data_IF_918354052113
#
_entry.id   IF_918354052113
#
_cell.length_a   1.000
_cell.length_b   1.000
_cell.length_c   1.000
_cell.angle_alpha   90.00
_cell.angle_beta   90.00
_cell.angle_gamma   90.00
#
_symmetry.space_group_name_H-M   'P 1'
#
loop_
_entity.id
_entity.type
_entity.pdbx_description
1 polymer ?
#
# COMPACT_ATOMS: atom_id res chain seq x y z
N UNK A 1 -38.48 -22.61 10.44
CA UNK A 1 -37.70 -22.91 11.72
C UNK A 1 -38.65 -22.00 12.39
N UNK A 2 -38.33 -23.07 13.98
CA UNK A 2 -39.08 -22.11 15.10
C UNK A 2 -37.84 -21.41 16.35
N UNK A 3 -38.33 -20.03 16.97
CA UNK A 3 -37.25 -19.42 17.64
C UNK A 3 -38.14 -19.13 18.44
N UNK A 4 -38.18 -19.02 19.24
CA UNK A 4 -38.70 -18.40 20.84
C UNK A 4 -40.19 -18.50 21.04
N UNK A 5 -40.81 -19.57 19.96
CA UNK A 5 -42.05 -19.90 19.91
C UNK A 5 -42.59 -19.15 18.49
N UNK A 6 -41.75 -18.67 17.50
CA UNK A 6 -42.35 -17.85 16.32
C UNK A 6 -41.65 -18.47 15.64
N UNK A 7 -42.38 -18.66 14.30
CA UNK A 7 -41.98 -19.59 13.03
C UNK A 7 -41.20 -18.72 12.14
N UNK A 8 -40.01 -18.69 12.01
CA UNK A 8 -39.42 -17.78 10.94
C UNK A 8 -38.97 -18.80 9.44
N UNK A 9 -38.90 -17.56 8.50
CA UNK A 9 -38.58 -18.23 7.19
C UNK A 9 -37.60 -17.68 6.92
N UNK A 10 -36.48 -18.54 6.93
CA UNK A 10 -35.12 -17.75 6.81
C UNK A 10 -34.93 -17.08 5.14
N UNK A 11 -35.23 -17.79 4.08
CA UNK A 11 -35.53 -16.78 2.76
C UNK A 11 -35.70 -15.45 3.16
N UNK A 12 -37.12 -15.29 3.65
CA UNK A 12 -37.47 -13.83 4.03
C UNK A 12 -36.66 -13.05 4.12
N UNK A 13 -35.97 -13.27 5.10
CA UNK A 13 -34.66 -12.52 5.89
C UNK A 13 -33.54 -12.83 5.13
N UNK A 14 -33.22 -13.40 4.25
CA UNK A 14 -32.25 -13.33 3.12
C UNK A 14 -32.80 -12.30 2.38
N UNK A 15 -34.05 -12.80 1.55
CA UNK A 15 -34.64 -11.27 0.76
C UNK A 15 -34.47 -10.03 1.45
N UNK A 16 -35.19 -9.95 2.64
CA UNK A 16 -34.87 -8.56 2.70
C UNK A 16 -33.69 -7.96 3.13
N UNK A 17 -32.43 -8.93 3.59
CA UNK A 17 -31.10 -8.44 3.16
C UNK A 17 -30.54 -8.18 1.89
N UNK A 18 -30.84 -9.14 0.70
CA UNK A 18 -30.42 -8.68 -0.53
C UNK A 18 -31.06 -7.69 -1.26
N UNK A 19 -32.68 -6.85 -0.47
CA UNK A 19 -32.90 -5.79 -1.38
C UNK A 19 -31.92 -4.90 -0.38
N UNK A 20 -30.75 -5.05 0.11
CA UNK A 20 -30.09 -3.92 0.34
C UNK A 20 -29.19 -3.66 -0.58
N UNK A 21 -28.90 -2.21 -1.07
CA UNK A 21 -28.07 -1.67 -2.43
C UNK A 21 -26.76 -2.22 -2.09
N UNK A 22 -26.12 -2.28 -0.88
CA UNK A 22 -24.54 -2.74 -0.34
C UNK A 22 -24.31 -4.57 -0.16
N UNK A 23 -25.70 -4.93 -0.34
CA UNK A 23 -25.46 -6.63 -0.24
C UNK A 23 -25.63 -7.06 -1.76
N UNK A 24 -24.50 -7.91 -1.85
CA UNK A 24 -24.86 -8.80 -3.15
C UNK A 24 -25.54 -10.86 -2.83
N UNK A 25 -25.03 -10.76 -1.78
CA UNK A 25 -25.83 -12.21 -1.44
C UNK A 25 -25.87 -12.31 0.48
N UNK A 26 -26.91 -13.10 0.87
CA UNK A 26 -27.07 -13.02 2.50
C UNK A 26 -27.27 -14.80 2.20
N UNK A 27 -27.06 -15.40 3.57
CA UNK A 27 -27.02 -16.48 3.62
C UNK A 27 -27.52 -16.43 5.35
N UNK A 28 -28.80 -17.01 5.50
CA UNK A 28 -29.70 -16.91 7.30
C UNK A 28 -29.38 -18.14 7.73
N UNK A 29 -28.43 -18.47 8.76
CA UNK A 29 -28.58 -20.02 9.58
C UNK A 29 -29.39 -19.66 10.90
N UNK A 30 -29.73 -20.76 11.84
CA UNK A 30 -29.77 -20.82 12.83
C UNK A 30 -28.12 -21.68 13.39
N UNK A 31 -27.48 -20.79 14.35
CA UNK A 31 -26.58 -20.95 15.40
C UNK A 31 -27.30 -21.12 16.65
N UNK A 32 -26.59 -22.32 17.37
CA UNK A 32 -27.18 -22.80 19.12
C UNK A 32 -25.23 -23.09 19.38
N UNK A 33 -24.41 -22.27 19.36
CA UNK A 33 -23.09 -21.83 19.78
C UNK A 33 -22.90 -22.43 21.52
N UNK A 34 -23.92 -22.24 22.39
CA UNK A 34 -23.96 -22.68 23.78
C UNK A 34 -25.61 -23.39 23.72
N UNK A 35 -25.35 -24.58 24.68
CA UNK A 35 -26.93 -25.26 24.73
C UNK A 35 -27.87 -24.44 25.24
N UNK A 36 -28.76 -24.72 24.40
CA UNK A 36 -29.95 -23.19 24.87
C UNK A 36 -30.35 -22.17 24.54
N UNK A 37 -29.51 -21.50 23.80
CA UNK A 37 -29.14 -19.95 23.01
C UNK A 37 -29.18 -20.35 21.29
N UNK A 38 -29.87 -20.16 21.03
CA UNK A 38 -30.53 -20.64 19.78
C UNK A 38 -30.51 -18.91 19.26
N UNK A 39 -29.63 -19.01 18.16
CA UNK A 39 -29.70 -17.59 17.55
C UNK A 39 -29.61 -17.62 15.85
N UNK A 40 -30.31 -16.52 15.41
CA UNK A 40 -30.16 -16.29 13.92
C UNK A 40 -28.79 -15.70 13.66
N UNK A 41 -28.31 -15.83 12.45
CA UNK A 41 -27.03 -15.54 12.13
C UNK A 41 -26.60 -15.24 10.47
N UNK A 42 -27.02 -13.93 10.20
CA UNK A 42 -27.24 -14.12 8.63
C UNK A 42 -25.07 -13.90 8.17
N UNK A 43 -25.26 -14.46 7.46
CA UNK A 43 -23.34 -14.16 6.71
C UNK A 43 -23.75 -13.26 5.23
N UNK A 44 -23.18 -12.28 5.00
CA UNK A 44 -23.21 -11.10 3.67
C UNK A 44 -21.73 -11.20 3.04
N UNK A 45 -22.52 -11.19 1.89
CA UNK A 45 -20.97 -10.54 0.92
C UNK A 45 -21.63 -8.99 0.50
N UNK A 46 -20.87 -8.56 0.73
CA UNK A 46 -20.83 -6.74 -0.07
C UNK A 46 -20.71 -6.67 -1.32
N UNK A 47 -22.13 -5.77 -1.82
CA UNK A 47 -21.79 -5.44 -3.23
C UNK A 47 -20.64 -4.45 -3.12
N UNK A 48 -19.55 -4.62 -4.25
CA UNK A 48 -18.55 -3.99 -4.22
C UNK A 48 -18.56 -3.41 -5.65
N UNK A 49 -19.91 -3.62 -6.45
CA UNK A 49 -19.46 -3.04 -8.01
C UNK A 49 -20.57 -1.79 -7.98
N UNK A 50 -21.61 -1.87 -6.98
CA UNK A 50 -22.07 -0.06 -6.63
C UNK A 50 -21.47 0.81 -5.60
N UNK A 51 -20.44 0.50 -5.37
CA UNK A 51 -19.33 1.33 -4.66
C UNK A 51 -18.78 2.62 -5.88
N UNK A 52 -19.91 3.84 -6.03
CA UNK A 52 -19.38 4.87 -6.68
C UNK A 52 -18.19 5.52 -5.78
N UNK A 53 -17.32 5.57 -6.60
CA UNK A 53 -15.89 5.92 -6.33
C UNK A 53 -16.12 7.27 -5.31
N UNK A 54 -16.43 7.22 -3.87
CA UNK A 54 -16.19 8.19 -2.95
C UNK A 54 -15.14 8.49 -3.06
N UNK A 55 -14.74 9.79 -3.37
CA UNK A 55 -13.39 10.52 -3.31
C UNK A 55 -13.39 10.93 -1.98
N UNK A 56 -14.00 11.10 -1.20
CA UNK A 56 -13.61 11.81 0.08
C UNK A 56 -13.12 10.68 0.95
N UNK A 57 -14.03 9.57 0.69
CA UNK A 57 -13.29 7.91 1.82
C UNK A 57 -12.47 7.76 0.98
N UNK A 58 -11.83 7.42 0.03
CA UNK A 58 -10.38 7.27 -0.84
C UNK A 58 -9.20 8.46 0.15
N UNK A 59 -9.73 9.75 -0.22
CA UNK A 59 -9.02 11.05 0.48
C UNK A 59 -8.20 10.64 2.00
N UNK A 60 -9.29 10.12 2.73
CA UNK A 60 -9.80 9.93 3.77
C UNK A 60 -8.49 9.06 4.32
N UNK A 61 -8.84 7.66 3.43
CA UNK A 61 -8.04 6.56 3.55
C UNK A 61 -6.35 6.90 3.15
N UNK A 62 -6.33 7.91 2.11
CA UNK A 62 -4.66 8.19 1.81
C UNK A 62 -4.35 8.96 2.84
N UNK A 63 -5.14 9.45 3.82
CA UNK A 63 -5.01 10.44 4.72
C UNK A 63 -4.14 9.99 5.98
N UNK A 64 -4.88 8.90 6.20
CA UNK A 64 -4.44 7.52 7.19
C UNK A 64 -3.66 7.20 7.46
N UNK A 65 -3.26 6.37 5.69
CA UNK A 65 -1.75 5.89 5.35
C UNK A 65 -0.70 7.05 5.52
N UNK A 66 -1.06 8.33 4.82
CA UNK A 66 0.31 8.98 5.11
C UNK A 66 1.02 9.23 6.32
N UNK A 67 -0.31 9.54 7.59
CA UNK A 67 0.05 9.45 8.83
C UNK A 67 0.83 8.33 9.38
N UNK A 68 0.59 7.06 9.03
CA UNK A 68 1.28 5.82 9.41
C UNK A 68 2.57 6.14 8.94
N UNK A 69 2.67 6.44 7.32
CA UNK A 69 3.90 5.77 6.76
C UNK A 69 5.10 7.59 7.17
N UNK A 70 4.07 8.88 7.68
CA UNK A 70 5.42 9.33 8.51
C UNK A 70 6.05 9.66 9.78
N UNK A 71 4.61 8.81 10.29
CA UNK A 71 5.48 8.18 11.72
C UNK A 71 6.51 7.44 11.77
N UNK A 72 5.94 6.20 11.01
CA UNK A 72 7.21 5.00 10.47
C UNK A 72 8.33 5.43 9.98
N UNK A 73 8.60 6.87 9.28
CA UNK A 73 9.71 7.21 8.70
C UNK A 73 10.32 8.07 10.02
N UNK A 74 9.52 9.18 10.89
CA UNK A 74 10.17 9.73 11.64
C UNK A 74 10.83 9.15 12.72
N UNK A 75 10.49 7.91 12.88
CA UNK A 75 10.95 7.01 14.06
C UNK A 75 11.80 6.18 13.83
N UNK A 76 12.58 5.95 11.95
CA UNK A 76 13.16 5.12 12.09
C UNK A 76 14.29 5.47 12.22
N UNK A 77 15.57 4.39 12.69
CA UNK A 77 16.69 4.88 12.65
C UNK A 77 17.50 5.66 11.27
N UNK A 78 18.24 6.66 11.71
CA UNK A 78 19.21 7.09 10.46
C UNK A 78 19.84 5.92 10.22
N UNK A 79 19.76 5.83 9.19
CA UNK A 79 21.04 4.52 8.17
C UNK A 79 21.44 5.05 7.11
N UNK A 80 22.23 4.54 6.76
CA UNK A 80 22.90 5.16 5.64
C UNK A 80 21.97 4.88 4.17
N UNK A 81 22.34 6.10 3.40
CA UNK A 81 21.34 5.79 1.91
C UNK A 81 21.34 4.54 1.34
N UNK A 82 20.24 4.31 1.39
CA UNK A 82 19.72 2.75 0.40
C UNK A 82 20.11 1.63 1.62
N UNK A 83 19.77 1.71 2.52
CA UNK A 83 19.85 0.90 4.06
C UNK A 83 18.97 0.53 5.14
N UNK A 84 17.82 1.61 4.86
CA UNK A 84 16.67 1.88 5.45
C UNK A 84 15.41 0.79 5.36
N UNK A 85 15.44 -0.46 5.76
CA UNK A 85 14.28 -1.17 5.65
C UNK A 85 13.56 -1.39 7.26
N UNK A 86 12.87 -0.22 7.61
CA UNK A 86 12.82 -0.28 9.02
C UNK A 86 11.21 -0.52 8.88
N UNK A 87 10.73 -0.50 7.43
CA UNK A 87 9.33 -0.97 7.41
C UNK A 87 8.54 -2.33 7.12
N UNK A 88 9.73 -2.99 7.40
CA UNK A 88 9.67 -4.43 7.06
C UNK A 88 9.57 -5.33 8.24
N UNK A 89 8.03 -5.95 8.52
CA UNK A 89 8.52 -7.20 9.92
C UNK A 89 7.56 -7.98 9.14
N UNK A 90 7.77 -9.21 9.68
CA UNK A 90 7.00 -10.95 9.08
C UNK A 90 6.15 -10.52 10.21
N UNK A 91 4.84 -11.17 8.88
CA UNK A 91 3.32 -11.51 9.23
C UNK A 91 3.22 -12.54 10.54
N UNK A 92 4.44 -13.40 10.76
CA UNK A 92 4.79 -14.37 11.37
C UNK A 92 5.12 -14.62 12.72
N UNK A 93 5.65 -13.33 13.04
CA UNK A 93 6.08 -13.04 14.61
C UNK A 93 6.11 -11.63 15.08
N UNK A 94 5.42 -11.03 13.71
CA UNK A 94 5.81 -9.41 14.14
C UNK A 94 6.87 -8.37 14.34
N UNK A 95 8.23 -9.38 13.81
CA UNK A 95 9.47 -8.80 14.39
C UNK A 95 10.30 -8.63 12.99
N UNK A 96 11.17 -7.82 12.87
CA UNK A 96 11.69 -7.05 11.78
C UNK A 96 12.45 -8.62 11.10
N UNK A 97 12.26 -8.36 9.67
CA UNK A 97 12.94 -9.23 9.07
C UNK A 97 14.37 -9.02 8.83
N UNK A 98 15.69 -10.01 8.65
CA UNK A 98 16.43 -9.91 9.00
C UNK A 98 17.29 -9.37 7.86
N UNK A 99 17.85 -8.50 7.99
CA UNK A 99 19.12 -7.34 6.89
C UNK A 99 19.32 -8.05 5.84
N UNK A 100 20.53 -9.39 6.31
CA UNK A 100 20.85 -10.06 5.16
C UNK A 100 19.41 -10.62 3.82
N UNK A 101 18.05 -10.79 3.88
CA UNK A 101 17.36 -11.40 3.33
C UNK A 101 17.17 -10.46 3.07
N UNK A 102 16.51 -8.76 3.51
CA UNK A 102 16.05 -7.84 2.75
C UNK A 102 17.32 -7.37 2.01
N UNK A 103 18.43 -7.27 2.21
CA UNK A 103 19.44 -6.89 1.11
C UNK A 103 19.30 -7.91 -0.12
N UNK A 104 19.51 -9.12 -0.13
CA UNK A 104 18.97 -10.35 -1.24
C UNK A 104 17.79 -9.78 -1.88
N UNK A 105 16.46 -9.95 -1.53
CA UNK A 105 15.51 -8.79 -1.66
C UNK A 105 16.10 -7.86 -2.84
N UNK A 106 16.06 -6.66 -2.13
CA UNK A 106 16.81 -5.54 -2.87
C UNK A 106 17.29 -5.64 -4.28
N UNK A 107 18.73 -6.75 -4.19
CA UNK A 107 19.51 -6.50 -4.93
C UNK A 107 19.75 -7.53 -6.19
N UNK A 108 18.65 -8.54 -5.36
CA UNK A 108 17.69 -9.52 -6.91
C UNK A 108 16.57 -8.10 -8.07
N UNK A 109 15.88 -7.38 -6.96
CA UNK A 109 15.51 -6.37 -7.86
C UNK A 109 16.43 -6.07 -8.66
N UNK A 110 16.93 -4.89 -7.92
CA UNK A 110 17.81 -4.14 -8.61
C UNK A 110 18.83 -4.79 -9.90
N UNK A 111 19.04 -6.20 -9.52
CA UNK A 111 19.75 -7.05 -11.02
C UNK A 111 18.91 -7.44 -12.21
N UNK A 112 17.71 -7.41 -11.46
CA UNK A 112 16.65 -7.25 -12.40
C UNK A 112 16.56 -6.10 -13.73
N UNK A 113 16.64 -5.24 -12.83
CA UNK A 113 16.35 -4.01 -13.26
C UNK A 113 17.48 -3.70 -14.41
N UNK A 114 18.78 -3.45 -13.80
CA UNK A 114 19.78 -3.55 -14.67
C UNK A 114 20.06 -4.08 -15.58
N UNK A 115 19.42 -5.46 -15.63
CA UNK A 115 19.75 -6.23 -17.26
C UNK A 115 19.07 -5.42 -18.10
N UNK A 116 17.97 -5.20 -17.98
CA UNK A 116 17.21 -4.24 -18.76
C UNK A 116 18.13 -2.90 -19.62
N UNK A 117 19.21 -2.27 -18.47
CA UNK A 117 19.88 -1.48 -18.95
C UNK A 117 19.02 0.05 -19.03
N UNK A 118 18.22 0.30 -18.02
CA UNK A 118 17.40 1.40 -17.78
C UNK A 118 18.29 2.79 -17.98
N UNK A 119 17.98 3.99 -18.55
CA UNK A 119 18.48 5.16 -18.48
C UNK A 119 17.91 6.04 -18.43
N UNK A 120 16.60 6.11 -18.46
CA UNK A 120 15.89 7.29 -17.91
C UNK A 120 14.20 6.35 -16.84
N UNK A 121 14.79 6.84 -15.56
CA UNK A 121 13.72 5.67 -14.64
C UNK A 121 12.57 6.67 -13.98
N UNK A 122 11.53 6.28 -13.69
CA UNK A 122 10.32 6.97 -13.28
C UNK A 122 10.46 5.54 -11.68
N UNK A 123 10.64 6.35 -10.19
CA UNK A 123 10.09 5.07 -9.43
C UNK A 123 8.88 5.71 -8.64
N UNK A 124 7.72 5.00 -9.15
CA UNK A 124 6.91 5.74 -7.98
C UNK A 124 6.45 4.77 -6.79
N UNK A 125 6.65 5.92 -5.41
CA UNK A 125 6.91 4.77 -4.33
C UNK A 125 7.87 5.03 -3.97
N UNK A 126 9.24 5.53 -3.87
CA UNK A 126 10.12 5.55 -4.06
C UNK A 126 10.73 5.56 -2.79
N UNK A 127 10.04 6.06 -1.76
CA UNK A 127 10.39 5.59 0.02
C UNK A 127 11.86 5.93 0.26
N UNK A 128 12.06 5.10 1.19
CA UNK A 128 13.49 5.72 1.72
C UNK A 128 14.71 5.82 0.56
N UNK A 129 14.79 5.38 -0.75
CA UNK A 129 15.30 5.39 -1.79
C UNK A 129 15.95 3.95 -2.03
N UNK A 130 15.84 2.76 -1.36
CA UNK A 130 16.47 1.43 -1.12
C UNK A 130 16.64 0.91 -2.85
N UNK A 131 15.32 1.24 -3.77
CA UNK A 131 16.17 0.96 -5.43
C UNK A 131 17.20 2.47 -6.02
N UNK A 132 16.73 3.65 -6.08
CA UNK A 132 17.36 4.62 -6.27
C UNK A 132 18.78 4.81 -5.82
N UNK A 133 18.98 4.41 -4.77
CA UNK A 133 20.58 4.39 -4.02
C UNK A 133 21.48 3.23 -5.54
N UNK A 134 21.06 2.40 -5.56
CA UNK A 134 21.62 1.40 -6.76
C UNK A 134 21.71 1.71 -8.10
N UNK A 135 20.30 2.24 -8.59
CA UNK A 135 20.35 2.51 -10.08
C UNK A 135 20.24 3.83 -10.31
N UNK A 136 20.33 4.83 -9.47
CA UNK A 136 20.79 6.30 -9.83
C UNK A 136 21.55 7.07 -10.34
N UNK A 137 23.00 6.14 -9.70
CA UNK A 137 24.24 6.42 -10.13
C UNK A 137 24.97 5.92 -11.63
N UNK A 138 24.31 4.90 -12.47
CA UNK A 138 24.44 4.21 -13.39
C UNK A 138 23.49 4.94 -14.37
N UNK A 139 22.44 5.65 -13.88
CA UNK A 139 20.95 6.25 -14.94
C UNK A 139 21.71 7.30 -15.82
N UNK A 140 21.10 7.87 -16.39
CA UNK A 140 21.25 9.05 -17.27
C UNK A 140 20.36 10.20 -16.47
N UNK A 141 19.14 9.81 -15.75
CA UNK A 141 18.05 10.34 -14.64
C UNK A 141 17.43 9.35 -14.19
N UNK A 142 17.09 9.89 -13.01
CA UNK A 142 16.12 9.24 -12.05
C UNK A 142 15.31 9.89 -11.20
N UNK A 143 13.85 9.62 -11.92
CA UNK A 143 12.73 9.99 -11.06
C UNK A 143 12.02 9.95 -10.24
N UNK A 144 11.90 10.25 -9.00
CA UNK A 144 11.37 9.20 -7.88
C UNK A 144 10.27 10.29 -7.29
N UNK A 145 9.07 9.45 -7.01
CA UNK A 145 7.67 10.12 -6.74
C UNK A 145 7.16 9.51 -5.44
N UNK A 146 6.80 10.21 -4.53
CA UNK A 146 6.67 9.78 -2.90
C UNK A 146 5.10 10.77 -2.45
N UNK A 147 4.02 10.44 -1.74
CA UNK A 147 3.45 10.88 -1.73
C UNK A 147 3.80 11.52 -0.24
N UNK A 148 4.57 11.20 0.69
CA UNK A 148 5.35 11.50 2.22
C UNK A 148 6.02 12.67 1.51
N UNK A 149 6.06 13.85 2.42
CA UNK A 149 6.83 14.91 1.95
C UNK A 149 7.91 14.80 3.12
N UNK A 150 7.80 14.42 4.10
CA UNK A 150 8.82 13.56 5.00
C UNK A 150 9.76 12.81 4.62
N UNK A 151 9.76 11.74 3.54
CA UNK A 151 10.69 10.94 2.79
C UNK A 151 11.15 11.79 1.74
N UNK A 152 10.39 12.16 1.41
CA UNK A 152 11.04 13.08 -0.43
C UNK A 152 12.25 14.37 0.17
N UNK A 153 12.02 14.88 1.32
CA UNK A 153 12.99 15.69 2.33
C UNK A 153 14.44 15.14 2.61
N UNK A 154 13.84 14.13 3.35
CA UNK A 154 15.10 13.08 4.03
C UNK A 154 16.09 12.22 2.92
N UNK A 155 15.45 12.14 1.57
CA UNK A 155 15.51 11.17 0.52
C UNK A 155 16.72 12.37 -0.23
N UNK A 156 16.34 13.54 -0.40
CA UNK A 156 16.74 15.06 -0.82
C UNK A 156 18.00 15.80 -0.23
N UNK A 157 18.21 15.38 1.31
CA UNK A 157 19.10 15.31 1.98
C UNK A 157 20.31 14.33 1.38
N UNK A 158 20.29 13.44 1.22
CA UNK A 158 21.05 12.16 0.73
C UNK A 158 21.70 12.67 -0.80
N UNK A 159 20.70 12.75 -1.55
CA UNK A 159 21.00 13.21 -2.83
C UNK A 159 21.87 14.45 -3.11
N UNK A 160 21.68 15.36 -2.74
CA UNK A 160 22.19 16.70 -2.48
C UNK A 160 23.56 16.39 -1.97
N UNK A 161 23.74 15.60 -1.42
CA UNK A 161 25.13 15.66 -0.33
C UNK A 161 26.14 15.00 -1.66
N UNK A 162 25.48 14.44 -2.42
CA UNK A 162 26.67 13.48 -3.88
C UNK A 162 26.10 14.27 -5.29
N UNK A 163 27.12 15.31 -5.50
CA UNK A 163 27.40 16.12 -6.73
C UNK A 163 26.86 15.23 -8.32
N UNK A 164 26.86 13.98 -8.26
CA UNK A 164 26.98 13.10 -9.05
C UNK A 164 25.26 12.82 -9.00
N UNK A 165 24.18 12.23 -8.35
CA UNK A 165 23.15 12.13 -7.74
C UNK A 165 22.21 13.64 -8.37
N UNK A 166 22.54 14.59 -7.06
CA UNK A 166 22.11 15.89 -7.45
C UNK A 166 21.82 16.68 -8.58
N UNK A 167 22.53 16.11 -9.65
CA UNK A 167 22.57 16.42 -11.41
C UNK A 167 21.80 15.52 -12.46
N UNK A 168 21.04 14.63 -11.63
CA UNK A 168 20.81 13.38 -12.34
C UNK A 168 19.22 13.13 -11.77
N UNK A 169 18.73 13.04 -10.42
CA UNK A 169 17.41 12.98 -9.43
C UNK A 169 16.96 14.09 -9.60
N UNK A 170 15.54 13.63 -9.84
CA UNK A 170 14.22 14.55 -9.99
C UNK A 170 13.24 13.93 -8.99
N UNK A 171 13.28 14.45 -7.08
CA UNK A 171 12.31 14.21 -6.36
C UNK A 171 11.10 14.73 -6.63
N UNK A 172 9.45 14.66 -6.22
CA UNK A 172 8.33 15.24 -6.20
C UNK A 172 7.50 14.38 -5.21
N UNK A 173 7.36 15.48 -4.27
CA UNK A 173 5.83 14.98 -3.10
C UNK A 173 4.95 14.39 -4.15
N UNK A 174 4.07 13.64 -4.08
CA UNK A 174 2.94 13.54 -5.14
C UNK A 174 2.36 12.29 -4.48
N UNK A 175 0.98 11.74 -5.15
CA UNK A 175 0.70 10.61 -5.11
C UNK A 175 0.56 9.81 -6.45
N UNK A 176 0.53 8.58 -6.18
CA UNK A 176 1.04 8.23 -7.42
C UNK A 176 -0.23 7.80 -8.23
N UNK A 177 -1.44 8.22 -8.34
CA UNK A 177 -2.31 8.36 -9.48
C UNK A 177 -2.04 10.27 -9.97
N UNK A 178 -1.51 10.91 -9.69
CA UNK A 178 -1.25 12.11 -10.06
C UNK A 178 0.17 12.10 -11.04
N UNK A 179 -0.25 12.33 -12.40
CA UNK A 179 1.05 12.22 -13.41
C UNK A 179 1.19 13.35 -13.96
N UNK A 180 0.75 14.50 -13.39
CA UNK A 180 0.19 15.99 -14.49
C UNK A 180 1.70 16.20 -14.61
N UNK A 181 3.11 16.68 -14.19
CA UNK A 181 4.01 17.19 -14.39
C UNK A 181 5.05 16.11 -14.95
N UNK A 182 4.74 15.50 -14.95
CA UNK A 182 5.84 14.01 -15.66
C UNK A 182 6.00 13.99 -16.74
N UNK A 183 6.93 13.83 -17.62
CA UNK A 183 7.29 14.05 -19.30
C UNK A 183 6.51 12.77 -19.44
N UNK A 184 5.91 12.90 -20.66
CA UNK A 184 5.14 11.75 -21.27
C UNK A 184 6.23 11.23 -22.34
N UNK A 185 6.01 10.15 -22.94
CA UNK A 185 6.89 9.29 -23.23
C UNK A 185 8.26 9.50 -23.45
N UNK A 186 9.00 9.76 -22.03
CA UNK A 186 10.25 9.88 -21.45
C UNK A 186 10.97 8.54 -21.15
N UNK A 187 10.51 7.85 -20.45
CA UNK A 187 11.26 6.92 -19.38
C UNK A 187 11.38 5.79 -20.13
N UNK A 188 12.19 5.12 -19.96
CA UNK A 188 12.30 3.77 -20.35
C UNK A 188 11.68 2.43 -19.92
N UNK A 189 11.72 2.42 -18.50
CA UNK A 189 11.27 1.73 -17.66
C UNK A 189 10.08 1.65 -17.25
#
# INVERSE_FOLDING_TARGET
>A
IKIRGFRIELGEIEEVLTDHTDIAQAAVVVREDQPGDTRLVAYVVADTTAREHDEAVEQDQLGEWRNLYDAVYTSAPRTSFGENFASWNSSYDGRPIPLPEMREWRDTTVDRIRSLRPRRVLEIGVGTGLLLARLAPECEEYWGTDFSGTVIDELRRHVDADPVLAARVHLRTRPAHDFGDLPQGHFDT
#
